data_IF_142547725800
#
_entry.id   IF_142547725800
#
_cell.length_a   1.000
_cell.length_b   1.000
_cell.length_c   1.000
_cell.angle_alpha   90.00
_cell.angle_beta   90.00
_cell.angle_gamma   90.00
#
_symmetry.space_group_name_H-M   'P 1'
#
loop_
_entity.id
_entity.type
_entity.pdbx_description
1 polymer ?
#
# COMPACT_ATOMS: atom_id res chain seq x y z
N UNK A 1 -29.52 3.14 22.36
CA UNK A 1 -28.70 5.06 22.34
C UNK A 1 -28.65 5.19 20.79
N UNK A 2 -29.44 6.21 20.34
CA UNK A 2 -29.24 6.72 18.90
C UNK A 2 -28.17 7.74 18.68
N UNK A 3 -26.71 7.20 18.27
CA UNK A 3 -25.71 8.09 17.91
C UNK A 3 -26.34 9.41 16.98
N UNK A 4 -26.33 10.65 18.24
CA UNK A 4 -26.35 12.04 17.85
C UNK A 4 -25.08 12.19 17.53
N UNK A 5 -24.47 12.61 16.35
CA UNK A 5 -23.34 12.71 15.84
C UNK A 5 -22.56 14.04 16.95
N UNK A 6 -21.68 13.60 18.02
CA UNK A 6 -20.59 14.54 18.61
C UNK A 6 -20.04 15.08 17.84
N UNK A 7 -20.90 16.25 17.75
CA UNK A 7 -20.10 17.75 16.98
C UNK A 7 -18.32 17.38 17.08
N UNK A 8 -17.71 16.78 16.57
CA UNK A 8 -16.07 16.96 17.36
C UNK A 8 -15.37 17.75 16.44
N UNK A 9 -16.10 18.26 15.68
CA UNK A 9 -15.68 18.83 14.41
C UNK A 9 -15.16 20.95 15.05
N UNK A 10 -15.15 20.53 16.02
CA UNK A 10 -15.08 22.52 16.66
C UNK A 10 -13.58 22.02 17.24
N UNK A 11 -12.76 21.57 17.70
CA UNK A 11 -11.11 21.50 18.45
C UNK A 11 -10.25 21.07 17.53
N UNK A 12 -10.23 21.23 16.07
CA UNK A 12 -8.73 21.24 15.22
C UNK A 12 -8.70 22.18 14.29
N UNK A 13 -8.16 23.52 15.43
CA UNK A 13 -7.44 24.48 14.11
C UNK A 13 -6.64 23.48 13.59
N UNK A 14 -6.74 23.57 12.14
CA UNK A 14 -6.11 22.79 11.13
C UNK A 14 -4.75 23.44 11.06
N UNK A 15 -3.46 22.79 10.93
CA UNK A 15 -2.44 23.56 10.65
C UNK A 15 -1.97 23.08 9.27
N UNK A 16 -2.30 24.27 8.14
CA UNK A 16 -2.00 23.94 6.90
C UNK A 16 0.30 24.16 7.07
N UNK A 17 0.79 23.47 6.85
CA UNK A 17 1.98 23.16 6.68
C UNK A 17 2.70 23.36 5.56
N UNK A 18 3.32 24.83 4.90
CA UNK A 18 4.37 24.20 4.17
C UNK A 18 5.57 23.59 4.23
N UNK A 19 5.77 22.74 3.93
CA UNK A 19 7.14 22.25 3.44
C UNK A 19 8.00 22.96 3.16
N UNK A 20 9.97 23.38 4.15
CA UNK A 20 11.03 23.39 3.13
C UNK A 20 11.17 22.23 2.25
N UNK A 21 11.58 22.28 0.89
CA UNK A 21 12.09 20.94 -0.07
C UNK A 21 13.57 20.74 1.16
N UNK A 22 13.86 21.61 1.35
CA UNK A 22 15.43 21.07 2.61
C UNK A 22 15.26 20.02 3.46
N UNK A 23 14.15 19.74 4.06
CA UNK A 23 13.96 18.63 5.27
C UNK A 23 13.79 17.47 4.65
N UNK A 24 14.56 16.92 5.93
CA UNK A 24 14.69 15.04 5.28
C UNK A 24 13.29 14.24 5.62
N UNK A 25 13.07 13.46 5.30
CA UNK A 25 11.78 12.27 5.58
C UNK A 25 11.45 12.37 7.39
N UNK A 26 12.78 12.44 7.74
CA UNK A 26 12.42 12.17 8.94
C UNK A 26 11.83 13.14 10.03
N UNK A 27 12.54 14.55 9.12
CA UNK A 27 12.07 15.78 9.50
C UNK A 27 10.59 15.69 9.56
N UNK A 28 10.44 15.39 8.07
CA UNK A 28 9.08 15.63 7.50
C UNK A 28 8.01 14.88 8.62
N UNK A 29 8.07 14.07 9.09
CA UNK A 29 7.38 12.71 9.77
C UNK A 29 7.17 13.60 11.00
N UNK A 30 8.28 14.30 12.19
CA UNK A 30 8.62 14.37 13.34
C UNK A 30 8.01 15.55 13.06
N UNK A 31 7.37 16.30 12.44
CA UNK A 31 6.49 18.05 12.03
C UNK A 31 5.35 17.08 12.21
N UNK A 32 4.90 16.17 11.74
CA UNK A 32 3.20 15.30 11.70
C UNK A 32 3.09 14.66 12.82
N UNK A 33 4.08 14.21 14.10
CA UNK A 33 4.00 13.73 15.38
C UNK A 33 4.20 12.17 14.52
N UNK A 34 4.78 11.56 13.58
CA UNK A 34 4.95 10.43 13.49
C UNK A 34 6.59 10.02 13.17
N UNK A 35 6.75 9.05 14.30
CA UNK A 35 8.37 8.51 14.47
C UNK A 35 8.33 7.76 13.04
N UNK A 36 9.60 7.74 12.36
CA UNK A 36 10.20 6.79 11.36
C UNK A 36 11.10 6.24 12.10
N UNK A 37 11.02 4.63 12.33
CA UNK A 37 11.90 3.88 12.74
C UNK A 37 12.20 2.37 11.52
N UNK A 38 13.48 2.24 11.82
CA UNK A 38 14.20 0.96 11.29
C UNK A 38 14.41 -0.37 11.62
N UNK A 39 14.08 -0.05 13.04
CA UNK A 39 14.17 -1.45 14.14
C UNK A 39 12.22 -2.20 13.90
N UNK A 40 12.34 -3.03 12.91
CA UNK A 40 11.00 -3.53 12.27
C UNK A 40 10.69 -4.30 13.97
N UNK A 41 9.73 -4.34 14.74
CA UNK A 41 8.74 -5.37 15.45
C UNK A 41 8.46 -6.70 14.40
N UNK A 42 8.72 -7.25 15.52
CA UNK A 42 8.67 -8.95 14.81
C UNK A 42 7.17 -9.48 14.71
N UNK A 43 6.42 -8.61 15.07
CA UNK A 43 4.93 -8.58 14.85
C UNK A 43 4.29 -8.26 13.52
N UNK A 44 5.24 -7.46 12.85
CA UNK A 44 5.38 -7.03 11.34
C UNK A 44 6.13 -7.45 10.33
N UNK A 45 7.07 -8.17 10.82
CA UNK A 45 7.92 -9.29 10.26
C UNK A 45 6.63 -9.82 8.55
N UNK A 46 7.57 -10.10 8.10
CA UNK A 46 6.88 -10.70 6.44
C UNK A 46 7.70 -12.23 6.88
N UNK A 47 6.65 -12.98 7.27
CA UNK A 47 6.49 -14.58 6.32
C UNK A 47 6.32 -14.43 5.07
N UNK A 48 7.17 -14.98 3.84
CA UNK A 48 6.59 -15.20 2.50
C UNK A 48 5.63 -16.13 2.52
N UNK A 49 4.40 -16.23 1.88
CA UNK A 49 3.83 -17.08 1.67
C UNK A 49 3.74 -17.53 0.56
N UNK A 50 4.04 -19.66 0.63
CA UNK A 50 4.63 -19.97 -0.78
C UNK A 50 3.23 -19.93 -1.77
N UNK A 51 3.92 -20.08 -2.78
CA UNK A 51 3.44 -20.46 -4.16
C UNK A 51 3.06 -21.96 -3.98
N UNK A 52 1.70 -22.48 -4.94
CA UNK A 52 1.22 -24.07 -5.11
C UNK A 52 2.58 -24.73 -5.97
N UNK A 53 2.46 -25.63 -5.87
CA UNK A 53 3.38 -26.43 -6.87
C UNK A 53 3.13 -25.86 -8.20
N UNK A 54 1.53 -25.87 -8.75
CA UNK A 54 1.22 -25.88 -9.97
C UNK A 54 1.40 -24.29 -10.41
N UNK A 55 1.36 -23.15 -9.20
CA UNK A 55 1.89 -21.67 -9.68
C UNK A 55 3.80 -21.35 -9.79
N UNK A 56 4.52 -22.35 -8.87
CA UNK A 56 5.62 -22.71 -9.18
C UNK A 56 5.79 -23.16 -10.99
N UNK A 57 5.35 -23.74 -11.42
CA UNK A 57 5.54 -24.65 -12.80
C UNK A 57 4.66 -23.72 -14.00
N UNK A 58 4.17 -23.20 -13.72
CA UNK A 58 3.78 -21.87 -14.53
C UNK A 58 4.74 -21.17 -14.27
N UNK A 59 5.13 -20.64 -13.69
CA UNK A 59 6.37 -19.38 -13.47
C UNK A 59 7.40 -19.62 -13.91
N UNK A 60 7.95 -20.93 -14.15
CA UNK A 60 9.18 -21.41 -14.19
C UNK A 60 8.95 -22.02 -16.08
N UNK A 61 7.75 -22.13 -16.47
CA UNK A 61 7.51 -22.69 -18.03
C UNK A 61 7.62 -20.93 -18.46
N UNK A 62 6.83 -19.92 -17.93
CA UNK A 62 6.52 -19.02 -18.05
C UNK A 62 8.05 -18.17 -18.83
N UNK A 63 9.05 -18.46 -17.72
CA UNK A 63 10.67 -17.58 -17.62
C UNK A 63 10.86 -17.89 -18.67
N UNK A 64 11.28 -19.74 -18.87
CA UNK A 64 11.61 -20.25 -20.31
C UNK A 64 11.79 -19.71 -21.68
N UNK A 65 10.12 -19.39 -21.86
CA UNK A 65 9.50 -18.83 -22.29
C UNK A 65 10.07 -17.53 -22.84
N UNK A 66 10.42 -16.52 -21.86
CA UNK A 66 11.03 -15.34 -21.69
C UNK A 66 11.81 -15.41 -22.10
N UNK A 67 12.79 -16.15 -21.61
CA UNK A 67 14.53 -16.50 -21.74
C UNK A 67 14.95 -16.83 -23.95
N UNK A 68 13.46 -17.63 -24.42
CA UNK A 68 13.93 -17.60 -25.83
C UNK A 68 13.12 -16.37 -26.43
N UNK A 69 12.83 -15.36 -25.65
CA UNK A 69 11.96 -13.96 -26.39
C UNK A 69 10.93 -14.53 -26.91
N UNK A 70 10.38 -15.72 -26.53
CA UNK A 70 9.07 -15.83 -27.02
C UNK A 70 7.58 -15.46 -26.17
N UNK A 71 6.49 -15.54 -26.73
CA UNK A 71 5.33 -15.19 -26.36
C UNK A 71 5.00 -16.55 -25.56
N UNK A 72 3.89 -16.17 -23.49
CA UNK A 72 3.70 -16.95 -23.31
C UNK A 72 2.12 -17.01 -23.23
N UNK A 73 1.83 -18.54 -23.81
CA UNK A 73 0.92 -19.06 -23.75
C UNK A 73 0.47 -20.21 -22.85
N UNK A 74 -0.57 -19.14 -21.78
CA UNK A 74 -0.70 -20.37 -20.48
C UNK A 74 -1.84 -21.62 -21.17
N UNK A 75 -1.65 -22.54 -20.50
CA UNK A 75 -2.81 -24.12 -20.52
C UNK A 75 -3.75 -23.43 -19.72
N UNK A 76 -5.27 -24.12 -20.28
CA UNK A 76 -6.46 -23.36 -19.64
C UNK A 76 -6.95 -23.67 -18.06
N UNK A 77 -6.95 -22.51 -17.95
CA UNK A 77 -7.57 -22.63 -16.40
C UNK A 77 -8.60 -23.31 -15.88
N UNK A 78 -8.35 -24.10 -15.00
CA UNK A 78 -9.62 -24.55 -14.14
C UNK A 78 -10.33 -23.53 -12.80
N UNK A 79 -9.43 -23.24 -12.12
CA UNK A 79 -9.81 -22.48 -11.44
C UNK A 79 -9.68 -20.79 -11.34
N UNK A 80 -10.31 -19.51 -10.76
CA UNK A 80 -10.03 -18.40 -10.36
C UNK A 80 -8.67 -17.82 -10.44
N UNK A 81 -7.67 -18.78 -9.80
CA UNK A 81 -6.57 -18.03 -9.01
C UNK A 81 -5.84 -18.30 -10.53
N UNK A 82 -5.89 -19.45 -10.97
CA UNK A 82 -5.11 -19.80 -12.41
C UNK A 82 -5.71 -19.08 -13.29
N UNK A 83 -6.60 -18.14 -13.55
CA UNK A 83 -6.80 -17.53 -14.33
C UNK A 83 -6.40 -16.12 -14.00
N UNK A 84 -6.20 -15.93 -13.26
CA UNK A 84 -5.56 -14.27 -13.06
C UNK A 84 -4.00 -14.66 -12.76
N UNK A 85 -3.23 -15.47 -12.25
CA UNK A 85 -1.79 -15.80 -12.86
C UNK A 85 -1.53 -16.26 -13.80
N UNK A 86 -2.46 -16.86 -14.57
CA UNK A 86 -2.20 -16.89 -16.36
C UNK A 86 -2.43 -15.36 -17.10
N UNK A 87 -3.19 -14.80 -16.68
CA UNK A 87 -3.34 -13.26 -17.14
C UNK A 87 -2.18 -12.73 -16.89
N UNK A 88 -2.06 -12.56 -15.47
CA UNK A 88 -0.92 -12.13 -15.08
C UNK A 88 0.46 -11.95 -15.80
N UNK A 89 0.87 -13.53 -15.69
CA UNK A 89 1.86 -14.02 -17.00
C UNK A 89 1.83 -13.53 -18.32
N UNK A 90 0.96 -13.77 -18.56
CA UNK A 90 0.62 -13.20 -20.32
C UNK A 90 0.95 -11.39 -20.52
N UNK A 91 0.40 -10.91 -19.53
CA UNK A 91 0.89 -9.23 -19.40
C UNK A 91 2.56 -8.65 -19.47
N UNK A 92 2.74 -9.74 -18.16
CA UNK A 92 4.26 -9.35 -17.83
C UNK A 92 5.46 -9.99 -19.33
N UNK A 93 4.98 -10.98 -19.70
CA UNK A 93 5.51 -11.31 -21.12
C UNK A 93 5.79 -10.20 -22.02
N UNK A 94 3.98 -9.84 -22.31
CA UNK A 94 3.82 -8.45 -23.39
C UNK A 94 5.22 -7.42 -22.91
N UNK A 95 4.69 -6.78 -21.58
CA UNK A 95 5.44 -5.88 -20.56
C UNK A 95 6.83 -5.64 -21.26
N UNK A 96 7.41 -6.97 -21.04
CA UNK A 96 9.41 -7.76 -20.85
C UNK A 96 9.21 -7.40 -22.18
N UNK A 97 8.69 -8.38 -23.19
CA UNK A 97 8.76 -8.14 -24.52
C UNK A 97 9.18 -6.44 -25.21
N UNK A 98 8.42 -5.92 -25.19
CA UNK A 98 8.35 -4.73 -25.87
C UNK A 98 9.55 -3.75 -24.97
N UNK A 99 9.98 -3.88 -23.88
CA UNK A 99 10.61 -3.32 -23.08
C UNK A 99 12.15 -3.43 -23.79
N UNK A 100 12.27 -4.81 -24.09
CA UNK A 100 13.78 -5.13 -24.78
C UNK A 100 13.62 -4.33 -25.87
N UNK A 101 12.67 -4.10 -26.90
CA UNK A 101 12.25 -3.83 -28.21
C UNK A 101 13.03 -2.79 -27.86
N UNK A 102 12.07 -1.34 -27.48
CA UNK A 102 11.67 -0.40 -27.29
C UNK A 102 12.33 0.43 -25.81
N UNK A 103 13.48 0.88 -25.49
CA UNK A 103 13.29 0.71 -24.35
C UNK A 103 13.21 2.72 -24.11
N UNK A 104 12.29 2.98 -23.44
CA UNK A 104 12.06 4.42 -23.39
C UNK A 104 11.54 4.41 -21.77
N UNK A 105 11.96 6.13 -22.13
CA UNK A 105 10.50 7.29 -20.89
C UNK A 105 9.68 6.66 -20.58
N UNK A 106 8.71 5.74 -19.89
CA UNK A 106 7.48 5.79 -19.83
C UNK A 106 7.15 7.05 -18.62
N UNK A 107 6.09 7.62 -18.92
CA UNK A 107 5.03 7.95 -18.02
C UNK A 107 4.53 7.68 -17.13
N UNK A 108 3.90 8.55 -15.74
CA UNK A 108 3.57 7.51 -14.56
C UNK A 108 2.57 6.97 -15.14
N UNK A 109 1.55 7.07 -15.52
CA UNK A 109 0.27 6.57 -16.34
C UNK A 109 0.74 5.38 -16.88
N UNK A 110 1.54 5.35 -18.26
CA UNK A 110 2.09 4.52 -18.79
C UNK A 110 2.90 3.33 -18.11
N UNK A 111 3.44 3.51 -16.90
CA UNK A 111 4.25 3.18 -16.18
C UNK A 111 3.59 2.02 -15.34
N UNK A 112 2.59 2.30 -14.63
CA UNK A 112 1.56 2.12 -13.64
C UNK A 112 0.65 1.30 -14.43
N UNK A 113 0.49 1.52 -15.68
CA UNK A 113 -1.29 0.69 -16.70
C UNK A 113 0.03 -0.69 -16.97
N UNK A 114 1.35 -0.79 -17.37
CA UNK A 114 1.72 -2.02 -18.02
C UNK A 114 3.18 -2.38 -17.19
N UNK A 115 2.92 -1.82 -16.02
CA UNK A 115 3.85 -2.72 -14.82
C UNK A 115 2.81 -2.98 -13.58
N UNK A 116 2.65 -2.20 -13.25
CA UNK A 116 2.00 -2.25 -11.29
C UNK A 116 0.60 -2.54 -11.90
N UNK A 117 -0.21 -2.07 -12.99
CA UNK A 117 -1.41 -2.45 -12.47
C UNK A 117 -1.79 -4.30 -12.61
N UNK A 118 -1.21 -4.87 -13.60
CA UNK A 118 -1.14 -6.40 -13.78
C UNK A 118 -1.01 -7.20 -12.65
N UNK A 119 0.03 -6.75 -11.68
CA UNK A 119 0.16 -7.32 -10.19
C UNK A 119 -0.84 -7.07 -9.37
N UNK A 120 -1.12 -5.52 -9.25
CA UNK A 120 -2.16 -5.56 -8.36
C UNK A 120 -3.82 -6.18 -8.69
N UNK A 121 -4.01 -6.60 -10.33
CA UNK A 121 -4.85 -7.62 -10.52
C UNK A 121 -5.10 -8.56 -9.97
N UNK A 122 -3.55 -9.62 -10.10
CA UNK A 122 -3.28 -10.30 -9.69
C UNK A 122 -3.55 -10.82 -7.88
N UNK A 123 -2.90 -9.85 -7.02
CA UNK A 123 -2.96 -10.12 -5.85
C UNK A 123 -3.93 -9.44 -4.84
N UNK A 124 -4.92 -8.34 -5.39
CA UNK A 124 -5.88 -7.59 -5.02
C UNK A 124 -7.53 -7.59 -5.84
N UNK A 125 -7.68 -8.83 -6.11
CA UNK A 125 -8.64 -9.11 -7.25
C UNK A 125 -10.13 -8.37 -6.69
N UNK A 126 -10.97 -7.43 -7.32
CA UNK A 126 -11.96 -6.64 -6.71
C UNK A 126 -12.90 -7.46 -6.04
N UNK A 127 -12.94 -8.78 -6.37
CA UNK A 127 -14.06 -9.25 -5.53
C UNK A 127 -13.36 -9.98 -4.20
N UNK A 128 -12.36 -9.75 -3.88
CA UNK A 128 -11.60 -10.29 -2.28
C UNK A 128 -12.19 -9.65 -1.43
N UNK A 129 -12.04 -10.01 -0.40
CA UNK A 129 -12.38 -9.10 1.03
C UNK A 129 -10.97 -8.06 0.81
N UNK A 130 -9.85 -7.99 0.76
CA UNK A 130 -9.17 -6.96 0.41
C UNK A 130 -9.20 -6.42 -0.98
N UNK A 131 -9.45 -5.35 -1.38
CA UNK A 131 -9.34 -4.97 -3.19
C UNK A 131 -8.54 -3.55 -2.69
N UNK A 132 -8.52 -2.92 -4.44
CA UNK A 132 -7.79 -2.06 -4.56
C UNK A 132 -8.70 -0.74 -5.46
N UNK A 133 -8.21 0.64 -5.14
CA UNK A 133 -9.09 1.49 -6.36
C UNK A 133 -8.05 2.21 -6.50
N UNK A 134 -8.03 2.96 -7.74
CA UNK A 134 -7.39 3.94 -8.44
C UNK A 134 -7.94 5.29 -8.01
N UNK A 135 -6.90 6.04 -7.79
CA UNK A 135 -7.21 7.67 -8.08
C UNK A 135 -8.60 7.69 -7.45
N UNK A 136 -8.87 7.72 -6.05
CA UNK A 136 -9.53 8.45 -4.90
C UNK A 136 -8.97 8.92 -3.80
N UNK A 137 -9.54 10.68 -4.35
CA UNK A 137 -9.55 10.89 -3.00
C UNK A 137 -10.22 9.79 -1.90
N UNK A 138 -9.04 9.87 -0.92
CA UNK A 138 -9.47 9.21 0.53
C UNK A 138 -11.27 9.53 0.44
N UNK A 139 -12.12 9.20 0.93
CA UNK A 139 -13.34 8.66 1.37
C UNK A 139 -13.45 9.39 3.04
N UNK A 140 -12.69 9.84 3.53
CA UNK A 140 -12.16 10.03 4.94
C UNK A 140 -12.97 11.51 4.69
N UNK A 141 -14.25 11.85 5.91
CA UNK A 141 -14.98 12.36 5.64
C UNK A 141 -13.86 14.14 6.04
N UNK A 142 -13.95 14.57 5.15
CA UNK A 142 -13.32 15.64 4.77
C UNK A 142 -13.57 16.83 3.84
N UNK A 143 -13.97 18.29 4.82
CA UNK A 143 -13.85 19.79 4.35
C UNK A 143 -13.31 19.77 3.04
N UNK A 144 -13.86 19.94 1.95
CA UNK A 144 -13.15 20.50 0.36
C UNK A 144 -11.80 20.74 0.28
N UNK A 145 -10.94 21.35 1.14
CA UNK A 145 -9.75 21.26 1.63
C UNK A 145 -9.10 20.37 1.40
N UNK A 146 -9.28 19.07 1.50
CA UNK A 146 -8.82 17.63 1.88
C UNK A 146 -9.10 16.61 0.96
N UNK A 147 -9.95 17.14 -0.21
CA UNK A 147 -10.30 16.52 -1.33
C UNK A 147 -9.20 16.81 -2.75
N UNK A 148 -8.39 17.67 -2.18
CA UNK A 148 -7.52 17.60 -3.09
C UNK A 148 -5.82 16.78 -2.68
N UNK A 149 -5.68 15.83 -1.83
CA UNK A 149 -4.71 15.26 -1.59
C UNK A 149 -5.24 13.18 -1.72
N UNK A 150 -4.48 13.64 -2.86
CA UNK A 150 -4.89 12.34 -3.78
C UNK A 150 -3.26 11.62 -3.57
N UNK A 151 -3.39 10.02 -3.15
CA UNK A 151 -2.65 8.87 -3.39
C UNK A 151 -2.81 8.16 -5.30
N UNK A 152 -2.12 7.32 -5.77
CA UNK A 152 -2.45 6.85 -6.75
C UNK A 152 -3.55 5.63 -6.41
N UNK A 153 -3.41 5.41 -5.24
CA UNK A 153 -4.18 4.02 -4.76
C UNK A 153 -4.86 4.07 -3.73
N UNK A 154 -5.83 3.36 -3.03
CA UNK A 154 -6.27 3.07 -2.10
C UNK A 154 -6.73 1.61 -1.38
N UNK A 155 -5.93 0.65 -0.99
CA UNK A 155 -6.62 -0.17 -0.42
C UNK A 155 -8.22 -0.19 0.65
N UNK A 156 -8.76 -1.17 0.34
CA UNK A 156 -10.02 -1.56 0.54
C UNK A 156 -10.29 -2.51 1.35
N UNK A 157 -10.67 -2.80 2.86
CA UNK A 157 -11.01 -3.88 3.03
C UNK A 157 -12.84 -3.89 3.69
N UNK A 158 -13.96 -3.94 3.14
CA UNK A 158 -15.16 -4.22 3.86
C UNK A 158 -15.41 -2.79 3.66
N UNK A 159 -15.32 -2.10 2.80
CA UNK A 159 -15.78 -0.57 2.99
C UNK A 159 -14.60 0.61 3.40
N UNK A 160 -14.01 0.02 4.44
CA UNK A 160 -13.07 0.56 5.09
C UNK A 160 -11.62 0.59 4.17
N UNK A 161 -10.78 2.12 4.52
CA UNK A 161 -9.46 2.19 3.92
C UNK A 161 -8.64 1.55 4.87
N UNK A 162 -7.99 0.71 4.58
CA UNK A 162 -6.62 0.08 5.30
C UNK A 162 -5.41 0.52 4.89
N UNK A 163 -5.24 0.79 3.92
CA UNK A 163 -4.17 1.57 3.31
C UNK A 163 -4.38 2.41 1.78
N UNK A 164 -2.61 2.72 1.39
CA UNK A 164 -2.36 3.67 0.72
C UNK A 164 -1.49 3.45 -0.43
N UNK A 165 -0.83 3.94 -1.33
CA UNK A 165 0.37 3.84 -1.81
C UNK A 165 0.58 5.00 -3.41
N UNK A 166 1.68 5.18 -3.21
CA UNK A 166 2.42 6.31 -4.41
C UNK A 166 3.09 4.97 -5.23
N UNK A 167 3.37 5.79 -6.70
CA UNK A 167 3.66 5.40 -8.09
C UNK A 167 4.63 6.22 -8.99
N UNK A 168 5.77 5.79 -8.68
CA UNK A 168 7.13 6.98 -9.66
C UNK A 168 7.53 6.01 -10.19
N UNK A 169 7.33 6.28 -11.49
CA UNK A 169 8.09 5.74 -12.88
C UNK A 169 9.82 5.64 -12.65
N UNK A 170 10.37 5.07 -13.26
CA UNK A 170 11.79 4.78 -13.43
C UNK A 170 12.22 6.27 -13.56
N UNK A 171 13.64 6.90 -12.95
CA UNK A 171 13.93 7.75 -13.03
C UNK A 171 13.30 8.95 -12.42
N UNK A 172 12.60 8.80 -11.83
CA UNK A 172 11.99 10.38 -10.89
C UNK A 172 13.60 10.65 -10.06
N UNK A 173 13.29 11.37 -9.55
CA UNK A 173 13.88 11.89 -8.30
C UNK A 173 14.06 11.73 -6.59
N UNK A 174 15.14 11.61 -6.14
CA UNK A 174 15.01 10.73 -5.10
C UNK A 174 13.87 12.08 -3.96
N UNK A 175 13.90 13.66 -4.03
CA UNK A 175 13.77 14.75 -3.45
C UNK A 175 11.97 14.06 -3.75
N UNK A 176 11.54 14.05 -5.17
CA UNK A 176 10.23 13.63 -5.47
C UNK A 176 9.57 12.42 -4.43
N UNK A 177 10.08 11.39 -4.72
CA UNK A 177 9.94 9.89 -3.96
C UNK A 177 9.66 10.25 -2.47
N UNK A 178 10.76 11.34 -1.16
CA UNK A 178 10.84 11.35 -0.41
C UNK A 178 9.91 12.12 -0.07
N UNK A 179 9.04 13.29 -0.87
CA UNK A 179 7.80 13.72 -0.74
C UNK A 179 6.69 12.98 -0.55
N UNK A 180 6.71 11.81 -1.77
CA UNK A 180 5.66 11.12 -1.92
C UNK A 180 5.34 9.91 -0.51
N UNK A 181 6.41 9.60 0.33
CA UNK A 181 6.75 9.07 1.62
C UNK A 181 6.43 9.19 2.47
N UNK A 182 6.69 11.00 2.65
CA UNK A 182 6.02 11.40 3.31
C UNK A 182 4.34 11.76 3.05
N UNK A 183 3.42 12.05 2.31
CA UNK A 183 2.70 12.09 1.89
C UNK A 183 1.84 10.80 2.34
N UNK A 184 2.68 9.81 1.83
CA UNK A 184 1.97 8.73 2.01
C UNK A 184 1.26 8.04 3.64
N UNK A 185 2.93 8.29 4.33
CA UNK A 185 2.92 8.22 5.89
C UNK A 185 1.42 9.06 6.35
N UNK A 186 1.47 10.17 6.12
CA UNK A 186 0.27 11.05 6.65
C UNK A 186 -1.25 10.81 6.33
N UNK A 187 -1.22 10.19 5.13
CA UNK A 187 -2.43 9.61 4.70
C UNK A 187 -2.80 8.33 5.33
N UNK A 188 -1.89 7.34 5.90
CA UNK A 188 -1.65 6.03 6.67
C UNK A 188 -2.10 6.54 8.23
N UNK A 189 -1.82 7.58 8.40
CA UNK A 189 -1.72 8.51 9.80
C UNK A 189 -3.48 8.68 10.09
N UNK A 190 -4.01 9.37 8.79
CA UNK A 190 -5.11 9.55 8.88
C UNK A 190 -6.27 8.75 8.34
N UNK A 191 -6.14 7.25 7.98
CA UNK A 191 -6.74 6.45 7.50
C UNK A 191 -6.83 5.53 8.96
N UNK A 192 -5.46 6.01 9.90
CA UNK A 192 -5.69 5.19 11.07
C UNK A 192 -6.49 5.61 12.05
N UNK A 193 -6.52 7.02 11.79
CA UNK A 193 -7.52 7.92 13.06
C UNK A 193 -8.96 7.27 12.36
N UNK A 194 -9.20 7.17 11.29
CA UNK A 194 -10.86 6.62 11.20
C UNK A 194 -10.90 5.21 11.72
N UNK A 195 -9.92 4.61 11.62
CA UNK A 195 -10.14 2.95 11.76
C UNK A 195 -9.45 2.77 13.08
N UNK A 196 -9.29 3.44 14.49
CA UNK A 196 -8.96 3.55 15.50
C UNK A 196 -10.62 4.16 15.88
N UNK A 197 -11.29 5.21 15.33
CA UNK A 197 -12.58 5.71 15.78
C UNK A 197 -13.86 4.30 15.51
N UNK A 198 -13.38 3.62 14.70
CA UNK A 198 -14.27 2.47 14.07
C UNK A 198 -13.94 0.90 14.86
N UNK A 199 -12.39 1.28 15.94
CA UNK A 199 -12.16 -0.26 16.36
C UNK A 199 -12.83 -0.43 17.37
N UNK A 200 -12.85 -2.03 17.56
CA UNK A 200 -13.03 -2.87 18.58
C UNK A 200 -12.44 -3.60 19.53
N UNK A 201 -10.76 -3.82 18.81
CA UNK A 201 -9.62 -4.62 19.03
C UNK A 201 -8.68 -3.85 18.78
N UNK A 202 -7.14 -3.68 19.63
CA UNK A 202 -6.37 -2.98 19.47
C UNK A 202 -5.44 -3.19 17.96
N UNK A 203 -5.52 -4.43 17.65
CA UNK A 203 -5.26 -5.39 16.44
C UNK A 203 -5.46 -4.53 15.26
N UNK A 204 -6.48 -3.75 15.48
CA UNK A 204 -6.82 -3.06 14.57
C UNK A 204 -6.08 -1.45 14.21
N UNK A 205 -5.29 -1.39 15.03
CA UNK A 205 -4.45 -0.23 14.93
C UNK A 205 -3.08 0.13 14.67
N UNK A 206 -3.70 -0.61 12.85
CA UNK A 206 -2.15 -0.52 12.07
C UNK A 206 -3.11 -0.21 10.62
N UNK A 207 -2.34 0.59 10.15
CA UNK A 207 -2.28 1.00 8.36
C UNK A 207 -1.34 0.52 7.48
N UNK A 208 -1.49 0.44 6.11
CA UNK A 208 -0.83 -0.28 5.11
C UNK A 208 0.16 1.00 4.32
N UNK A 209 1.04 0.76 3.71
CA UNK A 209 1.42 1.39 3.20
C UNK A 209 2.28 1.08 1.75
N UNK A 210 2.54 1.52 0.64
CA UNK A 210 3.02 1.29 -0.33
C UNK A 210 3.49 2.35 -1.65
N UNK A 211 4.91 2.27 -1.50
CA UNK A 211 5.39 2.80 -2.74
C UNK A 211 6.30 2.62 -3.80
N UNK A 212 6.19 2.89 -4.90
CA UNK A 212 6.58 1.95 -6.26
C UNK A 212 7.46 3.11 -6.95
N UNK A 213 9.21 2.79 -6.07
CA UNK A 213 10.08 4.03 -7.04
C UNK A 213 10.86 3.58 -8.07
N UNK A 214 9.93 3.43 -8.99
CA UNK A 214 10.70 2.53 -10.62
C UNK A 214 10.09 1.29 -9.92
N UNK A 215 10.82 0.09 -10.52
CA UNK A 215 11.07 -1.01 -10.22
C UNK A 215 11.35 -1.88 -8.61
N UNK A 216 11.14 -0.82 -7.50
CA UNK A 216 11.74 -0.73 -6.39
C UNK A 216 10.21 -0.85 -5.89
N UNK A 217 9.21 -1.85 -5.11
CA UNK A 217 8.28 -1.78 -4.07
C UNK A 217 8.87 -1.70 -2.68
N UNK A 218 8.66 -0.89 -1.53
CA UNK A 218 8.77 -0.29 -0.81
C UNK A 218 7.33 -0.85 0.13
N UNK A 219 7.44 -1.53 1.25
CA UNK A 219 6.12 -1.92 1.73
C UNK A 219 6.18 -1.29 3.13
N UNK A 220 5.62 -0.61 3.85
CA UNK A 220 5.19 -0.03 5.71
C UNK A 220 3.84 -0.38 5.61
N UNK A 221 4.38 -0.58 7.14
CA UNK A 221 3.15 -0.26 8.04
C UNK A 221 2.93 0.90 9.24
N UNK A 222 2.22 1.52 9.39
CA UNK A 222 1.76 2.86 10.18
C UNK A 222 0.76 2.00 11.57
N UNK A 223 1.82 1.80 12.75
CA UNK A 223 0.89 1.28 14.28
C UNK A 223 0.58 2.69 14.97
N UNK A 224 -0.31 2.21 15.62
CA UNK A 224 -0.68 3.24 16.70
C UNK A 224 -0.03 2.48 18.43
N UNK A 225 1.47 3.26 18.53
CA UNK A 225 1.46 2.38 19.58
C UNK A 225 1.34 3.45 20.78
N UNK A 226 0.76 2.73 21.81
CA UNK A 226 0.19 3.73 23.10
C UNK A 226 1.47 3.90 23.81
N UNK A 227 2.43 3.09 24.23
CA UNK A 227 3.65 2.94 24.97
C UNK A 227 4.51 4.09 24.55
N UNK A 228 4.77 4.30 23.32
CA UNK A 228 5.70 5.54 22.58
C UNK A 228 5.11 6.78 22.21
N UNK A 229 6.28 7.43 22.32
CA UNK A 229 5.86 9.17 22.28
C UNK A 229 6.80 9.65 21.13
N UNK A 230 6.49 10.19 20.10
CA UNK A 230 4.78 10.09 19.29
C UNK A 230 4.17 8.90 19.16
N UNK A 231 3.10 8.67 18.89
CA UNK A 231 2.37 7.03 19.13
C UNK A 231 2.04 6.34 18.07
N UNK A 232 2.26 7.24 16.65
CA UNK A 232 2.48 7.53 15.22
C UNK A 232 3.82 6.43 14.94
N UNK A 233 3.89 5.05 15.01
CA UNK A 233 5.10 4.71 14.55
C UNK A 233 5.13 4.17 12.50
N UNK A 234 5.86 4.62 12.14
CA UNK A 234 5.90 4.07 10.39
C UNK A 234 7.25 3.45 10.36
N UNK A 235 7.04 2.26 9.90
CA UNK A 235 8.19 0.99 9.58
C UNK A 235 8.23 0.59 8.22
N UNK A 236 9.45 1.05 7.73
CA UNK A 236 9.46 0.26 6.41
C UNK A 236 9.48 -1.12 6.91
N UNK A 237 8.69 -2.39 6.07
CA UNK A 237 8.71 -3.72 6.19
C UNK A 237 9.92 -4.24 5.33
N UNK A 238 9.30 -4.29 4.00
CA UNK A 238 10.23 -4.56 3.13
C UNK A 238 10.25 -4.13 1.84
N UNK A 239 11.35 -4.54 0.86
CA UNK A 239 12.09 -4.03 -0.27
C UNK A 239 12.07 -4.88 -1.23
N UNK A 240 11.17 -4.62 -2.14
CA UNK A 240 10.97 -5.78 -3.62
C UNK A 240 11.06 -5.20 -4.72
N UNK A 241 11.13 -6.30 -5.69
CA UNK A 241 11.67 -6.13 -7.19
C UNK A 241 10.51 -5.84 -8.16
N UNK A 242 9.65 -5.37 -8.38
CA UNK A 242 8.87 -5.62 -9.50
C UNK A 242 9.22 -6.04 -10.93
N UNK A 243 9.01 -7.54 -10.95
CA UNK A 243 9.01 -8.56 -11.73
C UNK A 243 8.85 -8.29 -13.51
N UNK A 244 8.80 -6.62 -13.29
CA UNK A 244 8.21 -6.23 -15.23
C UNK A 244 9.20 -5.73 -16.03
N UNK A 245 10.73 -6.05 -15.54
CA UNK A 245 11.67 -5.35 -15.96
C UNK A 245 12.60 -6.42 -17.02
N UNK A 246 13.39 -6.76 -17.62
CA UNK A 246 13.73 -7.36 -18.61
C UNK A 246 15.07 -7.78 -17.43
N UNK A 247 15.40 -7.20 -16.86
CA UNK A 247 16.44 -7.63 -15.71
C UNK A 247 16.17 -8.40 -14.43
N UNK A 248 14.43 -7.84 -14.07
CA UNK A 248 13.88 -8.32 -12.49
C UNK A 248 13.26 -9.37 -12.47
N UNK A 249 12.97 -9.84 -14.15
CA UNK A 249 11.66 -10.78 -14.62
C UNK A 249 11.96 -12.76 -13.03
N UNK A 250 13.35 -12.40 -12.85
CA UNK A 250 13.44 -13.40 -11.69
C UNK A 250 13.12 -13.29 -10.88
N UNK A 251 12.61 -12.19 -10.39
CA UNK A 251 12.15 -11.73 -8.37
C UNK A 251 10.85 -12.10 -8.39
N UNK A 252 10.22 -12.95 -9.56
CA UNK A 252 8.61 -12.83 -9.54
C UNK A 252 8.28 -13.58 -8.62
N UNK A 253 8.90 -15.42 -8.15
CA UNK A 253 8.55 -15.62 -7.24
C UNK A 253 8.40 -14.93 -5.59
N UNK A 254 9.82 -14.81 -4.91
CA UNK A 254 9.69 -13.55 -4.22
C UNK A 254 8.79 -12.07 -4.60
N UNK A 255 8.89 -11.74 -5.55
CA UNK A 255 7.97 -10.24 -5.01
C UNK A 255 6.10 -11.03 -4.77
N UNK A 256 5.84 -12.40 -5.36
CA UNK A 256 4.62 -12.49 -4.99
C UNK A 256 4.26 -13.22 -3.83
N UNK A 257 5.36 -13.91 -3.69
CA UNK A 257 5.05 -14.99 -1.56
C UNK A 257 5.35 -13.28 -0.73
N UNK A 258 6.03 -12.59 -0.79
CA UNK A 258 5.94 -11.53 0.09
C UNK A 258 4.50 -10.66 -0.24
N UNK A 259 4.18 -10.21 -1.44
CA UNK A 259 2.75 -9.51 -1.21
C UNK A 259 2.35 -10.40 -0.81
N UNK A 260 1.37 -11.66 -0.97
CA UNK A 260 0.97 -12.28 -0.36
C UNK A 260 0.80 -12.27 0.88
N UNK A 261 1.89 -12.40 1.43
CA UNK A 261 2.40 -12.19 3.26
C UNK A 261 1.87 -11.08 3.71
N UNK A 262 2.62 -10.04 3.04
CA UNK A 262 2.31 -8.29 3.10
C UNK A 262 -0.16 -8.11 3.39
N UNK A 263 -0.39 -9.21 2.36
CA UNK A 263 -1.82 -8.96 2.10
C UNK A 263 -2.59 -9.87 3.09
N UNK A 264 -1.87 -10.96 3.80
CA UNK A 264 -2.25 -11.46 5.06
C UNK A 264 -2.49 -11.06 6.51
N UNK A 265 -1.26 -10.21 6.04
CA UNK A 265 -0.77 -9.18 7.42
C UNK A 265 -2.13 -7.81 7.39
N UNK A 266 -2.54 -7.51 6.09
CA UNK A 266 -3.50 -6.49 6.08
C UNK A 266 -4.68 -7.28 6.61
N UNK A 267 -5.39 -8.25 5.90
CA UNK A 267 -6.55 -9.13 6.48
C UNK A 267 -6.61 -9.74 7.54
N UNK A 268 -5.29 -10.06 8.55
CA UNK A 268 -4.97 -10.16 9.80
C UNK A 268 -5.62 -9.02 10.64
N UNK A 269 -5.45 -8.01 10.16
CA UNK A 269 -5.67 -6.49 11.18
C UNK A 269 -6.84 -6.80 11.53
N UNK A 270 -7.95 -6.85 10.46
CA UNK A 270 -9.40 -6.56 10.40
C UNK A 270 -9.85 -7.34 11.57
N UNK A 271 -11.41 -6.32 11.70
CA UNK A 271 -12.29 -7.22 12.84
C UNK A 271 -12.84 -8.31 12.44
N UNK A 272 -12.73 -9.37 13.59
CA UNK A 272 -13.04 -10.78 13.24
C UNK A 272 -14.69 -10.62 13.59
N UNK A 273 -15.83 -11.50 13.31
CA UNK A 273 -17.10 -11.61 13.42
C UNK A 273 -17.10 -12.01 15.13
N UNK A 274 -16.53 -12.66 15.32
CA UNK A 274 -16.75 -12.17 17.29
C UNK A 274 -16.33 -10.78 17.78
N UNK A 275 -15.47 -9.71 16.71
CA UNK A 275 -15.68 -8.82 17.40
C UNK A 275 -17.17 -7.85 17.12
N UNK A 276 -18.05 -8.40 16.66
CA UNK A 276 -19.25 -7.35 16.34
C UNK A 276 -19.93 -6.88 17.32
N UNK A 277 -20.11 -7.97 18.71
CA UNK A 277 -20.65 -7.31 19.66
C UNK A 277 -20.02 -6.54 20.68
N UNK A 278 -18.52 -6.44 20.36
CA UNK A 278 -18.00 -5.65 21.45
C UNK A 278 -17.76 -4.83 21.55
N UNK A 279 -17.95 -3.28 22.41
CA UNK A 279 -18.05 -2.05 22.42
C UNK A 279 -16.39 -1.41 21.83
N UNK A 280 -16.94 -0.17 21.30
CA UNK A 280 -15.98 0.71 20.42
C UNK A 280 -14.87 1.02 21.42
N UNK A 281 -13.53 0.54 21.55
CA UNK A 281 -12.42 1.22 22.32
C UNK A 281 -12.23 2.67 22.09
N UNK A 282 -12.13 3.17 20.96
CA UNK A 282 -11.62 4.58 20.83
C UNK A 282 -11.50 5.41 21.54
N UNK A 283 -12.68 5.78 22.35
CA UNK A 283 -12.27 6.91 23.90
C UNK A 283 -11.51 7.00 24.85
N UNK A 284 -10.93 4.98 24.96
CA UNK A 284 -9.84 5.03 25.34
C UNK A 284 -8.81 5.76 25.39
N UNK A 285 -8.31 5.89 24.04
CA UNK A 285 -7.05 5.90 23.49
C UNK A 285 -7.43 7.24 22.75
N UNK A 286 -8.43 8.49 22.60
CA UNK A 286 -8.61 9.75 21.76
C UNK A 286 -7.73 10.94 22.40
N UNK A 287 -6.76 10.73 24.02
CA UNK A 287 -6.30 11.42 24.48
C UNK A 287 -4.51 11.45 23.86
N UNK A 288 -4.34 10.18 23.70
CA UNK A 288 -3.00 10.17 23.09
C UNK A 288 -3.26 10.91 21.30
N UNK A 289 -4.23 10.85 20.76
CA UNK A 289 -4.23 11.82 19.23
C UNK A 289 -3.82 13.25 18.90
N UNK A 290 -2.73 12.97 17.43
CA UNK A 290 -1.98 13.99 17.37
C UNK A 290 -2.53 14.47 16.05
N UNK A 291 -3.00 15.91 15.71
CA UNK A 291 -3.40 16.23 15.02
C UNK A 291 -2.62 16.20 13.26
N UNK A 292 -3.13 15.57 12.46
CA UNK A 292 -3.12 15.23 10.83
C UNK A 292 -2.45 16.60 10.48
N UNK A 293 -1.81 16.26 9.79
CA UNK A 293 -1.17 17.89 8.76
C UNK A 293 -1.55 17.55 7.36
N UNK A 294 -1.67 18.73 6.84
CA UNK A 294 -1.89 18.52 4.91
C UNK A 294 -0.69 19.19 4.43
N UNK A 295 -0.01 18.60 3.77
CA UNK A 295 1.19 19.30 2.59
C UNK A 295 0.44 20.30 1.57
N UNK A 296 0.77 21.37 1.15
CA UNK A 296 0.44 21.86 0.12
C UNK A 296 1.46 21.41 -0.47
N UNK A 297 2.03 20.91 -2.24
CA UNK A 297 2.67 21.24 -3.34
C UNK A 297 2.43 22.24 -3.81
N UNK A 298 3.96 22.70 -4.58
CA UNK A 298 3.91 23.62 -4.90
C UNK A 298 3.35 23.36 -6.31
#
# INVERSE_FOLDING_TARGET
MTLQEVNVLEANKKEELIYDNSNSLHERLAISSISYNIDLPEVYGLAPTMLDDQEYRKIKEWRMKLKKNQLYYPSIATTPSQLHLNTFLCNMTDTIINEKQVPGKKSEIGFTVDNVSPLFKYLFPANSVLSYKWEKSSILPANDAYKRIRTDFVLVANGLEVGCGEIKPPGTTSQLVEEDRARTAEILKRQLHVRIMKSKDPKEFVTFGMVFNGFNIELYVMAFDFENTPPYQFYEIEKLKLPSSPELYTNMEETIENLASFKTSIVSSLAEEADVTKPYIYHDYIHLFKPTIAFKNY
#
